data_IF_604853108730
#
_entry.id   IF_604853108730
#
_cell.length_a   1.000
_cell.length_b   1.000
_cell.length_c   1.000
_cell.angle_alpha   90.00
_cell.angle_beta   90.00
_cell.angle_gamma   90.00
#
_symmetry.space_group_name_H-M   'P 1'
#
loop_
_entity.id
_entity.type
_entity.pdbx_description
1 polymer ?
#
# COMPACT_ATOMS: atom_id res chain seq x y z
N UNK A 1 38.29 28.87 0.12
CA UNK A 1 37.43 28.49 0.90
C UNK A 1 35.70 28.66 0.45
N UNK A 2 35.45 27.49 -0.50
CA UNK A 2 34.18 27.70 -0.89
C UNK A 2 32.75 26.90 -0.33
N UNK A 3 31.55 27.41 0.40
CA UNK A 3 30.77 26.55 0.37
C UNK A 3 30.34 25.84 -0.07
N UNK A 4 30.04 24.82 -0.52
CA UNK A 4 29.28 23.14 -0.68
C UNK A 4 28.63 22.90 0.19
N UNK A 5 27.02 23.42 0.11
CA UNK A 5 25.66 22.65 0.78
C UNK A 5 24.90 23.29 -0.57
N UNK A 6 24.89 22.05 -1.45
CA UNK A 6 23.74 21.90 -2.37
C UNK A 6 23.05 20.79 -2.19
N UNK A 7 22.06 20.52 -1.38
CA UNK A 7 20.81 19.12 -1.43
C UNK A 7 20.46 18.50 -2.20
N UNK A 8 21.34 17.49 -2.28
CA UNK A 8 21.01 16.54 -3.13
C UNK A 8 19.98 15.54 -3.40
N UNK A 9 19.08 16.29 -2.85
CA UNK A 9 17.61 15.61 -3.01
C UNK A 9 16.78 14.97 -3.98
N UNK A 10 17.27 15.68 -5.03
CA UNK A 10 16.70 15.46 -6.48
C UNK A 10 17.55 15.31 -7.81
N UNK A 11 18.60 14.72 -7.43
CA UNK A 11 20.01 14.71 -8.79
C UNK A 11 20.16 13.44 -8.41
N UNK A 12 19.42 12.53 -7.63
CA UNK A 12 19.36 10.90 -8.29
C UNK A 12 18.81 10.93 -9.38
N UNK A 13 19.80 10.33 -10.35
CA UNK A 13 19.86 9.51 -11.93
C UNK A 13 20.02 8.56 -11.06
N UNK A 14 18.48 7.99 -10.64
CA UNK A 14 18.78 6.54 -10.63
C UNK A 14 19.04 5.64 -11.79
N UNK A 15 20.43 5.70 -11.83
CA UNK A 15 21.28 4.64 -12.51
C UNK A 15 21.06 3.66 -11.62
N UNK A 16 20.05 2.66 -11.58
CA UNK A 16 20.71 1.24 -11.18
C UNK A 16 22.01 0.71 -11.69
N UNK A 17 23.05 1.29 -11.58
CA UNK A 17 23.89 0.07 -11.90
C UNK A 17 24.48 -1.01 -11.28
N UNK A 18 23.76 -1.84 -11.80
CA UNK A 18 24.10 -3.29 -11.50
C UNK A 18 25.54 -2.79 -11.44
N UNK A 19 26.34 -3.07 -10.18
CA UNK A 19 28.04 -2.76 -10.47
C UNK A 19 28.57 -3.60 -11.57
N UNK A 20 29.08 -3.39 -12.55
CA UNK A 20 29.80 -3.66 -13.35
C UNK A 20 30.96 -4.48 -12.83
N UNK A 21 31.04 -4.59 -11.51
CA UNK A 21 32.44 -4.82 -11.05
C UNK A 21 32.38 -5.63 -9.85
N UNK A 22 31.68 -7.03 -10.08
CA UNK A 22 32.65 -8.07 -9.06
C UNK A 22 32.29 -9.20 -9.71
N UNK A 23 33.45 -10.31 -9.89
CA UNK A 23 33.52 -11.60 -10.48
C UNK A 23 32.99 -12.23 -9.27
N UNK A 24 31.95 -12.14 -8.34
CA UNK A 24 31.32 -12.84 -7.52
C UNK A 24 29.56 -12.69 -7.50
N UNK A 25 28.71 -13.18 -8.19
CA UNK A 25 27.12 -13.03 -7.86
C UNK A 25 27.00 -12.76 -6.44
N UNK A 26 26.96 -11.65 -5.98
CA UNK A 26 26.38 -11.68 -5.14
C UNK A 26 24.54 -11.40 -5.43
N UNK A 27 23.88 -12.32 -4.75
CA UNK A 27 22.72 -12.17 -5.31
C UNK A 27 21.32 -10.40 -4.59
N UNK A 28 20.73 -10.58 -5.50
CA UNK A 28 20.02 -9.63 -6.04
C UNK A 28 19.28 -8.80 -4.61
N UNK A 29 18.51 -10.23 -4.06
CA UNK A 29 17.48 -9.97 -2.90
C UNK A 29 18.66 -10.73 -1.50
N UNK A 30 18.71 -10.58 -0.48
CA UNK A 30 18.75 -11.48 0.69
C UNK A 30 17.54 -12.49 1.18
N UNK A 31 18.04 -13.78 1.42
CA UNK A 31 17.20 -14.84 1.98
C UNK A 31 17.59 -15.08 3.23
N UNK A 32 16.22 -15.31 4.38
CA UNK A 32 16.54 -15.35 5.51
C UNK A 32 15.15 -16.69 5.74
N UNK A 33 15.83 -17.89 6.77
CA UNK A 33 14.72 -18.65 7.18
C UNK A 33 14.75 -18.80 8.36
N UNK A 34 13.83 -18.85 9.32
CA UNK A 34 13.13 -19.07 10.65
C UNK A 34 12.56 -19.93 10.90
N UNK A 35 13.09 -21.50 11.31
CA UNK A 35 12.41 -22.76 11.68
C UNK A 35 11.83 -22.88 12.99
N UNK A 36 10.86 -22.98 12.98
CA UNK A 36 9.53 -23.15 14.60
C UNK A 36 9.88 -24.56 14.97
N UNK A 37 10.00 -24.78 16.09
CA UNK A 37 10.08 -26.17 16.78
C UNK A 37 9.10 -26.71 17.07
N UNK A 38 8.11 -27.59 16.26
CA UNK A 38 6.82 -28.16 16.08
C UNK A 38 6.03 -27.47 16.76
N UNK A 39 5.93 -25.95 15.89
CA UNK A 39 4.84 -25.33 16.31
C UNK A 39 3.54 -24.44 14.99
N UNK A 40 2.75 -24.30 14.88
CA UNK A 40 1.84 -24.31 13.69
C UNK A 40 1.71 -23.23 13.26
N UNK A 41 1.49 -22.45 12.08
CA UNK A 41 1.76 -21.13 11.97
C UNK A 41 0.41 -20.36 12.66
N UNK A 42 -0.24 -20.89 13.09
CA UNK A 42 -1.61 -19.87 13.83
C UNK A 42 -1.29 -19.88 14.55
N UNK A 43 -0.42 -20.59 15.58
CA UNK A 43 -0.27 -20.14 16.89
C UNK A 43 1.27 -19.02 16.60
N UNK A 44 2.13 -19.21 15.81
CA UNK A 44 3.28 -18.05 15.73
C UNK A 44 2.71 -17.22 15.26
N UNK A 45 1.55 -16.74 13.92
CA UNK A 45 0.93 -15.70 13.35
C UNK A 45 0.20 -15.02 14.04
N UNK A 46 -0.62 -13.92 15.19
CA UNK A 46 -1.43 -13.48 15.59
C UNK A 46 -2.10 -13.18 14.80
N UNK A 47 -2.20 -12.53 13.68
CA UNK A 47 -2.77 -12.07 12.66
C UNK A 47 -3.43 -13.14 11.60
N UNK A 48 -2.75 -14.66 11.67
CA UNK A 48 -3.49 -15.66 11.17
C UNK A 48 -4.95 -15.82 10.67
N UNK A 49 -5.55 -15.52 9.80
CA UNK A 49 -7.15 -15.95 10.02
C UNK A 49 -7.22 -17.38 8.66
N UNK A 50 -8.11 -18.50 9.30
CA UNK A 50 -8.30 -19.50 8.89
C UNK A 50 -8.81 -19.18 7.37
N UNK A 51 -8.66 -20.17 6.35
CA UNK A 51 -9.17 -20.42 5.47
C UNK A 51 -10.65 -20.92 5.78
N UNK A 52 -12.08 -20.22 5.12
CA UNK A 52 -13.28 -20.57 5.28
C UNK A 52 -13.78 -19.95 6.74
N UNK A 53 -13.41 -18.89 7.15
CA UNK A 53 -13.72 -18.05 7.95
C UNK A 53 -15.39 -17.16 7.85
N UNK A 54 -16.41 -17.91 8.15
CA UNK A 54 -17.35 -17.45 7.97
C UNK A 54 -17.52 -15.85 8.62
N UNK A 55 -17.11 -15.93 10.04
CA UNK A 55 -17.35 -14.77 10.54
C UNK A 55 -16.21 -14.08 10.34
N UNK A 56 -16.78 -12.72 10.35
CA UNK A 56 -15.64 -11.31 11.08
C UNK A 56 -14.86 -11.53 12.14
N UNK A 57 -13.56 -10.58 11.97
CA UNK A 57 -12.75 -10.88 13.06
C UNK A 57 -11.98 -9.86 13.19
N UNK A 58 -11.28 -9.15 14.48
CA UNK A 58 -10.66 -8.24 14.60
C UNK A 58 -9.28 -8.69 15.41
N UNK A 59 -8.17 -8.93 14.96
CA UNK A 59 -6.89 -9.54 15.92
C UNK A 59 -5.49 -8.09 16.03
N UNK A 60 -5.24 -8.01 17.05
CA UNK A 60 -4.70 -6.67 17.48
C UNK A 60 -3.34 -7.54 17.98
N UNK A 61 -1.69 -6.83 17.56
CA UNK A 61 -0.64 -7.01 17.82
C UNK A 61 0.20 -6.54 17.51
N UNK A 62 1.54 -6.76 18.50
CA UNK A 62 2.67 -6.27 17.71
C UNK A 62 3.50 -7.23 17.55
N UNK A 63 3.77 -6.75 15.36
CA UNK A 63 4.94 -7.49 14.73
C UNK A 63 6.35 -7.58 15.67
N UNK A 64 6.93 -6.64 16.18
CA UNK A 64 8.20 -6.20 17.08
C UNK A 64 8.29 -7.48 18.00
N UNK A 65 7.43 -8.07 18.61
CA UNK A 65 6.85 -8.89 19.29
C UNK A 65 6.56 -10.95 18.77
N UNK A 66 6.61 -10.50 17.74
CA UNK A 66 6.74 -11.78 17.03
C UNK A 66 8.14 -12.03 16.66
N UNK A 67 8.58 -13.04 16.89
CA UNK A 67 10.30 -13.85 17.25
C UNK A 67 10.22 -13.96 15.75
N UNK A 68 9.75 -14.90 14.90
CA UNK A 68 9.90 -15.31 13.70
C UNK A 68 9.94 -14.21 12.75
N UNK A 69 9.48 -12.88 13.06
CA UNK A 69 9.11 -11.92 11.88
C UNK A 69 9.83 -10.50 12.57
N UNK A 70 11.24 -10.49 13.21
CA UNK A 70 11.81 -9.82 14.03
C UNK A 70 13.13 -9.40 12.56
N UNK A 71 13.66 -10.11 11.38
CA UNK A 71 14.76 -10.61 10.70
C UNK A 71 13.87 -9.41 9.91
N UNK A 72 12.52 -8.99 9.66
CA UNK A 72 12.09 -7.96 8.86
C UNK A 72 12.08 -6.48 9.59
N UNK A 73 12.27 -6.45 10.34
CA UNK A 73 12.89 -5.29 11.00
C UNK A 73 14.09 -4.36 10.43
N UNK A 74 15.06 -4.93 9.54
CA UNK A 74 15.66 -4.04 8.72
C UNK A 74 15.21 -3.56 8.36
N UNK A 75 14.03 -3.50 7.24
CA UNK A 75 12.91 -2.51 6.50
C UNK A 75 12.57 -1.25 6.87
N UNK A 76 12.97 -1.15 8.38
CA UNK A 76 13.04 0.21 8.91
C UNK A 76 13.76 1.30 8.44
N UNK A 77 14.60 0.84 7.77
CA UNK A 77 15.44 1.87 7.68
C UNK A 77 15.15 2.86 6.34
N UNK A 78 16.01 3.67 5.59
CA UNK A 78 15.62 3.74 4.21
C UNK A 78 16.59 3.11 3.39
N UNK A 79 15.84 3.75 2.15
CA UNK A 79 16.66 3.37 0.82
C UNK A 79 18.14 3.31 1.19
N UNK A 80 18.60 5.01 0.93
CA UNK A 80 19.33 5.92 1.31
C UNK A 80 20.57 4.92 2.38
N UNK A 81 19.97 4.69 3.44
CA UNK A 81 20.15 4.00 4.64
C UNK A 81 21.01 2.39 4.08
N UNK A 82 20.16 2.18 3.55
CA UNK A 82 20.50 0.42 2.96
C UNK A 82 21.42 0.57 1.85
N UNK A 83 21.39 1.61 1.13
CA UNK A 83 22.67 1.29 -0.16
C UNK A 83 24.48 2.31 0.29
N UNK A 84 23.76 3.56 1.38
CA UNK A 84 25.16 3.18 2.22
C UNK A 84 25.67 2.43 3.35
N UNK A 85 24.88 1.28 3.28
CA UNK A 85 25.59 0.25 4.05
C UNK A 85 25.25 -1.21 3.38
N UNK A 86 25.51 -0.90 1.65
CA UNK A 86 25.39 -2.56 1.52
C UNK A 86 24.77 -3.27 1.19
N UNK A 87 23.44 -2.90 2.11
CA UNK A 87 22.04 -3.24 2.07
C UNK A 87 21.26 -3.50 1.24
N UNK A 88 20.52 -5.14 0.66
CA UNK A 88 19.68 -5.04 -0.41
C UNK A 88 18.44 -4.55 -0.25
N UNK A 89 17.54 -4.05 -1.19
CA UNK A 89 16.26 -2.99 -1.06
C UNK A 89 15.08 -4.28 -1.42
N UNK A 90 15.34 -5.51 -1.36
CA UNK A 90 14.53 -6.88 -1.90
C UNK A 90 14.86 -7.86 -0.92
N UNK A 91 14.33 -8.27 0.09
CA UNK A 91 14.36 -10.05 1.04
C UNK A 91 13.41 -10.64 0.57
N UNK A 92 13.85 -11.65 0.90
CA UNK A 92 12.67 -12.66 0.93
C UNK A 92 13.06 -13.44 2.23
N UNK A 93 12.22 -13.79 2.91
CA UNK A 93 11.53 -14.39 4.41
C UNK A 93 11.07 -15.33 4.63
N UNK A 94 11.16 -16.93 5.00
CA UNK A 94 11.01 -17.76 5.07
C UNK A 94 10.83 -18.19 6.27
N UNK A 95 9.29 -18.46 6.93
CA UNK A 95 8.99 -19.25 8.00
C UNK A 95 8.61 -20.15 7.82
N UNK A 96 8.99 -21.44 8.23
CA UNK A 96 8.68 -22.77 8.16
C UNK A 96 8.13 -23.18 9.52
N UNK A 97 6.78 -23.61 9.66
CA UNK A 97 5.90 -24.45 10.45
C UNK A 97 6.01 -25.59 10.40
N UNK A 98 4.73 -26.46 11.56
CA UNK A 98 4.72 -27.72 11.48
C UNK A 98 3.78 -28.05 10.32
N UNK A 99 3.08 -27.27 9.72
CA UNK A 99 1.76 -27.15 8.98
C UNK A 99 1.93 -26.43 7.98
N UNK A 100 2.63 -25.43 7.99
CA UNK A 100 2.38 -24.37 7.14
C UNK A 100 3.79 -23.67 6.75
N UNK A 101 4.29 -23.27 5.47
CA UNK A 101 5.61 -21.87 5.41
C UNK A 101 4.96 -21.06 4.62
N UNK A 102 4.96 -19.83 5.61
CA UNK A 102 5.23 -18.12 5.64
C UNK A 102 6.15 -17.82 4.35
N UNK A 103 5.80 -17.72 3.10
CA UNK A 103 6.72 -16.85 2.64
C UNK A 103 6.57 -15.19 2.60
N UNK A 104 7.17 -14.46 2.88
CA UNK A 104 7.18 -13.50 3.00
C UNK A 104 8.16 -12.12 1.69
N UNK A 105 7.79 -11.32 1.15
CA UNK A 105 8.80 -10.52 0.35
C UNK A 105 8.18 -9.23 1.06
N UNK A 106 9.79 -8.59 1.14
CA UNK A 106 9.72 -7.24 1.65
C UNK A 106 10.92 -6.80 1.12
N UNK A 107 10.52 -5.44 1.02
CA UNK A 107 10.96 -4.31 0.19
C UNK A 107 11.07 -3.02 0.38
N UNK A 108 12.02 -1.97 -0.25
CA UNK A 108 11.79 -0.84 0.10
C UNK A 108 11.06 0.22 -0.78
N UNK A 109 10.07 0.50 -0.56
CA UNK A 109 8.99 1.37 -0.96
C UNK A 109 9.15 2.44 -2.21
N UNK A 110 10.12 3.09 -1.94
CA UNK A 110 11.28 3.92 -3.30
C UNK A 110 11.02 3.45 -4.09
N UNK A 111 11.78 2.21 -4.12
CA UNK A 111 12.07 1.11 -5.31
C UNK A 111 11.05 0.56 -6.06
N UNK A 112 10.05 0.08 -5.33
CA UNK A 112 8.64 -0.95 -6.11
C UNK A 112 7.21 -0.42 -5.23
N UNK A 113 6.62 -0.61 -6.14
CA UNK A 113 4.64 -0.53 -5.34
C UNK A 113 4.08 -1.43 -5.83
N UNK A 114 3.22 -2.13 -4.75
CA UNK A 114 2.53 -3.37 -5.13
C UNK A 114 1.70 -3.37 -6.67
N UNK A 115 1.86 -3.13 -7.61
CA UNK A 115 1.52 -3.64 -9.16
C UNK A 115 2.80 -4.00 -9.38
N UNK A 116 4.24 -3.34 -9.44
CA UNK A 116 5.17 -3.35 -9.87
C UNK A 116 5.72 -5.61 -8.93
N UNK A 117 5.33 -5.07 -7.78
CA UNK A 117 5.30 -6.88 -6.77
C UNK A 117 4.57 -7.65 -7.81
N UNK A 118 3.42 -7.70 -7.91
CA UNK A 118 2.68 -8.23 -9.00
C UNK A 118 3.40 -8.77 -10.16
N UNK A 119 4.18 -7.69 -10.76
CA UNK A 119 4.70 -8.03 -11.85
C UNK A 119 6.01 -9.25 -12.00
N UNK A 120 6.34 -8.81 -10.79
CA UNK A 120 7.48 -9.75 -10.37
C UNK A 120 7.22 -11.38 -10.18
N UNK A 121 6.03 -11.27 -9.26
CA UNK A 121 5.70 -12.43 -8.88
C UNK A 121 5.36 -12.99 -10.23
N UNK A 122 4.01 -12.64 -10.84
CA UNK A 122 3.63 -13.43 -12.27
C UNK A 122 4.72 -14.21 -12.70
N UNK A 123 5.84 -13.16 -13.30
CA UNK A 123 7.50 -14.12 -13.95
C UNK A 123 7.54 -15.48 -12.92
N UNK A 124 7.55 -14.94 -11.51
CA UNK A 124 8.58 -15.94 -10.54
C UNK A 124 7.20 -17.65 -11.00
N UNK A 125 5.90 -17.24 -10.98
CA UNK A 125 4.92 -18.30 -11.36
C UNK A 125 5.13 -18.81 -12.88
N UNK A 126 5.32 -18.13 -14.01
CA UNK A 126 6.15 -18.39 -14.96
C UNK A 126 7.33 -19.01 -15.09
N UNK A 127 8.27 -18.88 -14.27
CA UNK A 127 9.41 -19.70 -14.65
C UNK A 127 9.19 -20.80 -14.03
N UNK A 128 8.45 -21.02 -12.60
CA UNK A 128 8.22 -21.91 -12.31
C UNK A 128 7.19 -23.47 -12.58
N UNK A 129 5.86 -22.80 -13.40
CA UNK A 129 4.88 -23.37 -14.12
C UNK A 129 5.92 -23.97 -15.58
N UNK A 130 7.17 -23.43 -16.08
CA UNK A 130 7.25 -24.28 -17.10
C UNK A 130 8.27 -25.08 -17.32
N UNK A 131 8.51 -25.19 -16.23
CA UNK A 131 9.49 -26.51 -15.81
C UNK A 131 10.80 -26.60 -16.57
N UNK A 132 11.42 -25.53 -17.04
CA UNK A 132 12.96 -25.11 -17.48
C UNK A 132 13.91 -24.89 -16.59
N UNK A 133 14.48 -25.87 -16.31
CA UNK A 133 15.45 -26.02 -15.23
C UNK A 133 16.54 -25.52 -15.65
N UNK A 134 16.95 -24.77 -16.49
CA UNK A 134 17.43 -23.48 -17.21
C UNK A 134 17.16 -22.23 -16.08
N UNK A 135 17.25 -22.36 -15.10
CA UNK A 135 17.51 -20.80 -14.11
C UNK A 135 17.97 -20.04 -15.19
N UNK A 136 17.32 -19.09 -15.66
CA UNK A 136 18.25 -18.26 -16.55
C UNK A 136 19.14 -17.66 -15.90
N UNK A 137 20.29 -17.86 -15.36
CA UNK A 137 21.07 -16.95 -14.73
C UNK A 137 21.09 -15.91 -15.96
N UNK A 138 20.39 -14.87 -15.02
CA UNK A 138 20.45 -14.24 -16.33
C UNK A 138 22.15 -13.72 -16.25
N UNK A 139 22.83 -14.25 -17.59
CA UNK A 139 23.91 -13.67 -18.33
C UNK A 139 23.82 -11.96 -18.56
N UNK A 140 24.08 -10.80 -18.44
CA UNK A 140 23.96 -9.44 -18.79
C UNK A 140 23.89 -9.45 -20.20
N UNK A 141 23.79 -10.49 -20.96
CA UNK A 141 24.26 -10.15 -22.23
C UNK A 141 23.19 -11.14 -23.14
N UNK A 142 22.49 -11.45 -22.92
CA UNK A 142 21.76 -12.22 -23.59
C UNK A 142 20.38 -12.24 -22.49
N UNK A 143 19.70 -11.39 -23.46
CA UNK A 143 18.11 -10.63 -23.51
C UNK A 143 17.52 -11.08 -24.59
N UNK A 144 16.31 -12.65 -24.47
CA UNK A 144 15.71 -12.52 -25.28
C UNK A 144 14.50 -11.65 -25.40
N UNK A 145 13.69 -11.35 -26.56
CA UNK A 145 13.24 -10.21 -26.50
C UNK A 145 11.26 -10.21 -26.02
N UNK A 146 11.27 -11.35 -25.45
CA UNK A 146 9.88 -11.19 -24.77
C UNK A 146 9.88 -11.42 -23.30
N UNK A 147 11.36 -10.28 -22.63
CA UNK A 147 11.59 -10.29 -21.30
C UNK A 147 11.39 -8.52 -21.16
N UNK A 148 11.17 -8.00 -22.21
CA UNK A 148 10.90 -6.23 -22.21
C UNK A 148 10.02 -5.71 -21.32
N UNK A 149 9.10 -6.61 -21.02
CA UNK A 149 8.01 -5.77 -19.71
C UNK A 149 8.56 -5.25 -18.46
N UNK A 150 9.70 -6.23 -18.14
CA UNK A 150 10.27 -5.41 -16.62
C UNK A 150 11.34 -3.81 -17.01
N UNK A 151 11.65 -3.63 -18.59
CA UNK A 151 12.99 -2.79 -18.49
C UNK A 151 12.52 -1.42 -18.94
N UNK A 152 11.05 -1.74 -19.67
CA UNK A 152 10.10 -0.22 -20.01
C UNK A 152 10.25 0.89 -18.55
N UNK A 153 11.48 1.37 -17.87
CA UNK A 153 11.35 2.17 -16.84
C UNK A 153 11.23 3.60 -18.27
N UNK A 154 10.36 4.53 -17.86
CA UNK A 154 10.50 5.55 -19.45
C UNK A 154 11.88 6.39 -19.14
N UNK A 155 12.01 6.93 -20.41
CA UNK A 155 13.52 7.94 -20.13
C UNK A 155 12.93 9.07 -19.28
N UNK A 156 13.49 9.14 -17.73
CA UNK A 156 13.29 10.06 -17.35
C UNK A 156 12.99 11.82 -17.69
N UNK A 157 14.43 11.77 -18.87
CA UNK A 157 14.47 13.05 -19.04
C UNK A 157 13.17 13.56 -20.23
N UNK A 158 13.06 12.74 -20.62
CA UNK A 158 11.95 12.94 -21.81
C UNK A 158 10.23 12.80 -21.26
N UNK A 159 9.90 11.80 -20.00
CA UNK A 159 9.25 11.90 -19.23
C UNK A 159 9.08 13.28 -18.61
N UNK A 160 9.91 13.93 -17.76
CA UNK A 160 10.25 15.15 -17.16
C UNK A 160 9.56 16.28 -18.08
N UNK A 161 10.32 16.20 -19.41
CA UNK A 161 9.87 17.10 -20.56
C UNK A 161 8.70 17.16 -20.82
N UNK A 162 7.68 16.16 -20.94
CA UNK A 162 6.47 16.67 -21.14
C UNK A 162 5.45 16.68 -19.66
N UNK A 163 5.96 16.47 -18.46
CA UNK A 163 5.31 17.63 -17.90
C UNK A 163 5.00 18.51 -17.14
N UNK A 164 3.61 19.14 -17.26
CA UNK A 164 3.05 20.60 -17.10
C UNK A 164 3.69 21.58 -15.63
N UNK A 165 4.57 21.93 -15.72
CA UNK A 165 4.78 22.85 -14.79
C UNK A 165 4.19 24.21 -14.43
N UNK A 166 3.22 23.70 -13.30
CA UNK A 166 2.77 24.56 -12.24
C UNK A 166 3.38 25.71 -11.61
N UNK A 167 2.34 26.84 -10.82
CA UNK A 167 3.10 27.62 -9.73
C UNK A 167 3.39 26.81 -8.45
N UNK A 168 5.06 27.30 -8.32
CA UNK A 168 5.36 26.08 -7.23
C UNK A 168 4.88 26.31 -5.80
N UNK A 169 4.11 26.41 -5.28
CA UNK A 169 3.20 26.90 -4.18
C UNK A 169 2.14 25.78 -3.81
N UNK A 170 1.22 25.81 -4.46
CA UNK A 170 0.00 24.49 -4.17
C UNK A 170 -0.49 23.83 -5.63
N UNK A 171 -0.90 22.31 -5.60
CA UNK A 171 -2.13 22.05 -6.06
C UNK A 171 -3.25 21.87 -6.17
N UNK A 172 -4.41 21.81 -6.58
CA UNK A 172 -5.93 21.74 -6.15
C UNK A 172 -5.74 20.55 -5.07
N UNK A 173 -6.10 20.70 -3.75
CA UNK A 173 -6.08 19.92 -2.28
C UNK A 173 -4.47 19.31 -2.01
N UNK A 174 -3.39 20.19 -2.70
CA UNK A 174 -2.03 19.88 -1.86
C UNK A 174 -1.60 21.21 -1.38
N UNK A 175 -0.39 20.78 -0.79
CA UNK A 175 0.69 22.05 -0.06
C UNK A 175 1.72 21.76 -0.49
N UNK A 176 2.95 22.71 -0.83
CA UNK A 176 4.24 22.43 -0.73
C UNK A 176 5.03 23.24 0.32
N UNK A 177 5.03 21.88 1.26
CA UNK A 177 5.71 22.23 2.51
C UNK A 177 7.64 22.56 2.75
N UNK A 178 8.24 23.17 3.46
CA UNK A 178 9.23 22.84 3.82
C UNK A 178 9.89 21.41 4.82
N UNK A 179 11.12 21.24 4.84
CA UNK A 179 11.53 20.22 5.62
C UNK A 179 10.89 20.51 7.41
N UNK A 180 11.36 21.83 7.41
CA UNK A 180 10.63 22.27 8.77
C UNK A 180 9.00 22.58 8.92
N UNK A 181 8.22 22.60 8.46
CA UNK A 181 7.00 22.22 7.66
C UNK A 181 6.41 21.10 8.37
N UNK A 182 7.29 20.11 7.53
CA UNK A 182 7.44 18.64 7.63
C UNK A 182 7.64 18.24 9.05
N UNK A 183 8.05 18.65 9.61
CA UNK A 183 8.48 17.99 10.87
C UNK A 183 7.75 18.77 12.07
N UNK A 184 7.09 19.92 11.98
CA UNK A 184 5.98 20.52 12.89
C UNK A 184 5.14 19.52 12.52
N UNK A 185 4.48 19.15 11.67
CA UNK A 185 3.36 18.43 11.18
C UNK A 185 3.26 16.87 11.98
N UNK A 186 4.88 16.39 11.50
CA UNK A 186 5.05 15.12 12.26
C UNK A 186 5.19 14.93 13.64
N UNK A 187 5.67 16.60 14.45
CA UNK A 187 5.41 16.76 16.00
C UNK A 187 3.71 16.90 16.72
N UNK A 188 3.37 17.56 15.86
CA UNK A 188 1.42 17.25 15.83
C UNK A 188 0.83 15.70 15.71
N UNK A 189 1.31 15.11 14.55
CA UNK A 189 0.91 14.02 14.30
C UNK A 189 1.75 12.97 15.79
N UNK A 190 2.32 13.27 16.17
CA UNK A 190 3.11 12.62 17.62
C UNK A 190 2.13 12.79 18.82
N UNK A 191 1.84 14.17 18.80
CA UNK A 191 1.23 14.46 20.33
C UNK A 191 -0.39 13.47 19.60
N UNK A 192 -1.03 13.61 18.59
CA UNK A 192 -2.06 13.13 18.26
C UNK A 192 -2.20 11.55 18.79
N UNK A 193 -1.19 10.55 18.20
CA UNK A 193 -0.54 9.67 18.64
C UNK A 193 -0.97 9.21 20.43
N UNK A 194 -0.61 10.07 21.14
CA UNK A 194 -0.52 10.00 22.61
C UNK A 194 -1.64 10.09 22.62
N UNK A 195 -2.72 10.69 22.41
CA UNK A 195 -4.42 11.08 22.44
C UNK A 195 -5.19 9.45 21.99
N UNK A 196 -4.55 8.79 21.07
CA UNK A 196 -5.27 8.23 20.76
C UNK A 196 -4.31 7.00 20.20
N UNK A 197 -3.87 5.93 21.61
CA UNK A 197 -2.97 5.05 21.29
C UNK A 197 -3.39 3.69 20.20
N UNK A 198 -2.09 3.75 19.48
CA UNK A 198 -2.20 3.06 18.35
C UNK A 198 -1.73 1.22 18.64
N UNK A 199 -2.58 0.34 17.92
CA UNK A 199 -2.11 -0.73 18.07
C UNK A 199 -1.87 -1.66 16.36
N UNK A 200 -0.82 -2.50 16.17
CA UNK A 200 -1.32 -3.01 14.78
C UNK A 200 -2.04 -4.23 14.93
N UNK A 201 -3.44 -4.39 13.62
CA UNK A 201 -3.88 -5.37 13.72
C UNK A 201 -4.34 -5.73 12.23
N UNK A 202 -5.23 -6.73 12.38
CA UNK A 202 -6.10 -7.06 10.93
C UNK A 202 -7.10 -7.36 11.41
N UNK A 203 -8.28 -6.23 10.28
CA UNK A 203 -9.58 -7.07 10.31
C UNK A 203 -10.20 -7.83 8.73
N UNK A 204 -10.86 -9.09 9.51
CA UNK A 204 -11.07 -9.58 7.83
C UNK A 204 -12.88 -9.42 7.94
N UNK A 205 -12.68 -9.26 7.18
CA UNK A 205 -14.18 -9.19 5.96
C UNK A 205 -14.26 -10.31 5.34
N UNK A 206 -15.34 -11.42 5.94
CA UNK A 206 -15.95 -12.41 4.92
C UNK A 206 -16.46 -12.21 3.52
N UNK A 207 -16.21 -13.01 2.82
CA UNK A 207 -17.19 -12.77 1.40
C UNK A 207 -18.76 -12.21 1.73
N UNK A 208 -19.65 -13.26 2.20
CA UNK A 208 -20.96 -12.59 2.96
C UNK A 208 -21.00 -10.86 3.11
N UNK A 209 -20.29 -10.50 4.16
CA UNK A 209 -20.41 -9.26 4.90
C UNK A 209 -20.19 -8.49 3.31
N UNK A 210 -18.95 -8.92 3.13
CA UNK A 210 -17.98 -7.69 1.46
C UNK A 210 -19.24 -7.34 0.85
N UNK A 211 -20.27 -8.54 -0.10
CA UNK A 211 -21.13 -9.12 -0.97
C UNK A 211 -22.15 -8.06 -0.74
N UNK A 212 -22.35 -8.29 0.81
CA UNK A 212 -23.70 -7.78 1.32
C UNK A 212 -23.39 -6.05 1.42
N UNK A 213 -22.36 -5.45 1.65
CA UNK A 213 -22.27 -4.08 2.13
C UNK A 213 -22.17 -3.26 0.51
N UNK A 214 -21.61 -4.14 -0.63
CA UNK A 214 -21.37 -3.81 -1.75
C UNK A 214 -22.84 -3.71 -2.31
N UNK A 215 -23.65 -4.92 -2.94
CA UNK A 215 -24.75 -4.85 -2.57
C UNK A 215 -26.28 -3.44 -1.91
N UNK A 216 -26.08 -3.56 -0.90
CA UNK A 216 -27.12 -2.38 -0.13
C UNK A 216 -26.29 -0.98 -0.74
N UNK A 217 -25.28 -0.97 -0.90
CA UNK A 217 -24.53 1.07 -0.92
C UNK A 217 -24.69 1.22 -2.67
N UNK A 218 -24.93 0.01 -3.42
CA UNK A 218 -25.15 0.38 -4.22
C UNK A 218 -26.67 0.43 -5.19
N UNK A 219 -27.49 -0.65 -4.51
CA UNK A 219 -28.89 0.10 -5.09
C UNK A 219 -29.54 1.11 -4.16
N UNK A 220 -28.60 1.83 -2.72
CA UNK A 220 -28.82 3.09 -2.62
C UNK A 220 -28.16 4.30 -3.17
N UNK A 221 -27.35 4.17 -4.33
CA UNK A 221 -26.78 5.10 -4.86
C UNK A 221 -27.11 6.01 -6.04
N UNK A 222 -28.60 5.37 -6.18
CA UNK A 222 -29.49 5.36 -7.62
C UNK A 222 -29.00 5.17 -8.60
N UNK A 223 -29.85 5.08 -10.14
CA UNK A 223 -29.75 5.06 -11.46
C UNK A 223 -28.69 5.85 -11.90
N UNK A 224 -27.81 5.18 -12.66
CA UNK A 224 -26.79 5.69 -13.34
C UNK A 224 -25.20 5.61 -12.54
N UNK A 225 -25.43 5.07 -11.45
CA UNK A 225 -24.31 5.87 -10.32
C UNK A 225 -23.17 4.49 -10.41
N UNK A 226 -22.27 4.60 -10.86
CA UNK A 226 -21.20 3.45 -10.77
C UNK A 226 -19.58 3.37 -9.66
N UNK A 227 -20.34 2.54 -8.23
CA UNK A 227 -19.50 2.94 -7.45
C UNK A 227 -18.50 1.54 -7.30
N UNK A 228 -17.38 1.45 -7.75
CA UNK A 228 -16.42 0.19 -7.34
C UNK A 228 -16.82 -0.44 -5.81
N UNK A 229 -16.29 -1.66 -5.62
CA UNK A 229 -16.40 -2.74 -4.27
C UNK A 229 -15.10 -1.71 -3.37
N UNK A 230 -13.79 -1.25 -4.04
CA UNK A 230 -12.89 -0.70 -3.68
C UNK A 230 -13.36 0.82 -3.05
N UNK A 231 -14.64 1.39 -3.74
CA UNK A 231 -15.01 3.05 -3.12
C UNK A 231 -15.50 2.55 -1.84
N UNK A 232 -16.29 1.36 -1.97
CA UNK A 232 -17.60 1.36 -0.78
C UNK A 232 -16.85 0.99 0.51
N UNK A 233 -16.11 -0.33 0.47
CA UNK A 233 -15.18 -0.66 1.27
C UNK A 233 -14.38 0.48 2.22
N UNK A 234 -13.55 1.31 1.01
CA UNK A 234 -12.51 2.20 1.56
C UNK A 234 -13.58 3.54 2.64
N UNK A 235 -14.72 3.72 1.94
CA UNK A 235 -15.40 4.74 2.63
C UNK A 235 -16.08 3.92 3.50
N UNK A 236 -16.40 2.43 3.89
CA UNK A 236 -17.27 1.75 5.18
C UNK A 236 -16.04 2.40 5.84
N UNK A 237 -14.45 1.56 5.56
CA UNK A 237 -13.56 1.43 6.42
C UNK A 237 -13.33 2.99 7.27
N UNK A 238 -13.26 4.05 6.46
CA UNK A 238 -12.78 5.50 6.49
C UNK A 238 -14.20 5.79 7.66
N UNK A 239 -15.10 5.87 7.31
CA UNK A 239 -15.94 6.18 8.28
C UNK A 239 -16.11 5.53 9.70
N UNK A 240 -16.54 4.01 9.69
CA UNK A 240 -16.21 3.04 11.25
C UNK A 240 -14.86 3.54 11.54
N UNK A 241 -13.72 3.99 10.98
CA UNK A 241 -12.43 4.23 11.93
C UNK A 241 -12.15 6.04 12.48
N UNK A 242 -12.35 6.53 11.67
CA UNK A 242 -12.50 8.16 12.30
C UNK A 242 -14.25 8.56 12.87
N UNK A 243 -15.02 7.78 12.75
CA UNK A 243 -16.27 8.63 13.88
C UNK A 243 -15.91 7.97 15.36
N UNK A 244 -14.92 7.59 15.50
CA UNK A 244 -14.28 7.74 17.44
C UNK A 244 -13.43 9.10 17.96
N UNK A 245 -13.00 10.08 16.69
CA UNK A 245 -12.72 11.08 17.36
C UNK A 245 -13.48 12.18 17.54
N UNK A 246 -13.58 13.17 18.37
CA UNK A 246 -14.47 13.68 18.91
C UNK A 246 -15.03 14.63 17.61
N UNK A 247 -16.47 15.20 17.76
CA UNK A 247 -17.16 15.17 16.58
C UNK A 247 -16.55 16.77 15.59
N UNK A 248 -15.90 17.57 16.40
CA UNK A 248 -15.06 18.03 15.66
C UNK A 248 -13.55 18.44 15.29
N UNK A 249 -12.98 17.33 15.42
CA UNK A 249 -12.05 16.99 14.68
C UNK A 249 -12.25 16.57 13.19
N UNK A 250 -11.74 17.29 12.35
CA UNK A 250 -11.15 17.45 10.45
C UNK A 250 -11.01 15.64 10.55
N UNK A 251 -11.18 15.00 9.70
CA UNK A 251 -10.79 13.99 9.64
C UNK A 251 -10.70 14.12 7.52
N UNK A 252 -9.86 13.05 6.87
CA UNK A 252 -9.84 12.94 5.23
C UNK A 252 -9.10 11.73 4.99
N UNK A 253 -10.28 10.85 4.01
CA UNK A 253 -9.42 9.77 3.21
C UNK A 253 -8.82 10.19 2.54
N UNK A 254 -7.42 9.04 2.30
CA UNK A 254 -6.48 9.55 0.98
C UNK A 254 -6.36 8.24 0.49
N UNK A 255 -6.32 7.54 -0.66
CA UNK A 255 -6.15 6.68 -1.45
C UNK A 255 -5.44 6.99 -2.37
N UNK A 256 -4.52 5.40 -2.28
CA UNK A 256 -2.93 5.11 -3.64
C UNK A 256 -3.97 5.37 -4.79
N UNK A 257 -3.57 5.30 -6.10
CA UNK A 257 -3.44 5.16 -7.40
C UNK A 257 -2.47 4.90 -7.88
N UNK A 258 -2.49 3.69 -8.64
CA UNK A 258 -1.71 3.21 -9.93
C UNK A 258 -1.85 4.13 -10.70
N UNK A 259 -0.20 4.63 -11.19
CA UNK A 259 -0.35 5.73 -12.66
C UNK A 259 -0.07 4.95 -13.96
N UNK A 260 0.37 3.86 -13.88
CA UNK A 260 0.90 2.70 -14.93
C UNK A 260 -0.43 3.42 -15.93
N UNK A 261 -0.01 3.75 -17.06
CA UNK A 261 -0.62 3.65 -18.64
C UNK A 261 -1.68 5.14 -18.38
N UNK A 262 -1.36 5.79 -17.55
CA UNK A 262 -2.30 7.13 -17.20
C UNK A 262 -1.61 8.22 -18.00
N UNK A 263 -0.46 8.27 -18.16
CA UNK A 263 0.57 9.04 -19.05
C UNK A 263 1.04 8.25 -19.93
N UNK A 264 1.23 9.07 -20.85
CA UNK A 264 1.06 7.99 -22.54
C UNK A 264 2.98 6.95 -22.55
N UNK A 265 3.89 7.85 -21.68
CA UNK A 265 5.06 7.74 -21.40
C UNK A 265 5.19 6.73 -20.18
N UNK A 266 4.39 6.32 -19.55
CA UNK A 266 4.37 5.35 -18.51
C UNK A 266 3.48 4.30 -18.87
N UNK A 267 4.57 3.17 -18.92
CA UNK A 267 4.80 1.45 -19.51
C UNK A 267 3.34 1.11 -18.07
N UNK A 268 1.98 0.35 -18.26
CA UNK A 268 1.93 -0.66 -17.81
C UNK A 268 2.90 -1.69 -17.40
N UNK A 269 3.66 -1.96 -17.61
CA UNK A 269 4.65 -2.62 -17.50
C UNK A 269 5.92 -2.42 -16.48
N UNK A 270 5.64 -1.05 -16.15
CA UNK A 270 6.62 -0.33 -15.45
C UNK A 270 7.26 -1.17 -14.21
N UNK A 271 8.53 -1.37 -13.59
CA UNK A 271 9.18 -2.11 -12.66
C UNK A 271 9.41 -1.08 -11.61
N UNK A 272 8.67 -0.64 -10.92
CA UNK A 272 8.98 0.62 -10.11
C UNK A 272 8.01 1.35 -9.36
N UNK A 273 8.25 2.45 -8.56
CA UNK A 273 7.18 3.26 -7.68
C UNK A 273 6.23 4.04 -8.88
N UNK A 274 5.18 4.02 -9.21
CA UNK A 274 4.36 4.75 -10.08
C UNK A 274 2.72 5.12 -8.96
N UNK A 275 3.01 5.66 -8.24
CA UNK A 275 2.01 5.61 -7.42
C UNK A 275 0.81 7.10 -7.49
N UNK A 276 -0.17 7.73 -7.60
CA UNK A 276 -0.32 8.83 -7.37
C UNK A 276 -1.57 8.76 -5.69
N UNK A 277 -1.83 9.92 -5.49
CA UNK A 277 -2.44 9.85 -3.84
C UNK A 277 -3.58 10.68 -4.33
N UNK A 278 -4.88 10.19 -4.83
CA UNK A 278 -6.05 10.87 -4.07
C UNK A 278 -6.44 11.36 -3.04
N UNK A 279 -6.96 12.61 -2.77
CA UNK A 279 -7.07 13.26 -1.74
C UNK A 279 -8.68 13.61 -1.68
N UNK A 280 -9.67 12.79 -0.46
CA UNK A 280 -10.63 13.75 -0.23
C UNK A 280 -11.06 14.62 0.28
N UNK A 281 -11.90 15.58 0.08
CA UNK A 281 -12.50 16.67 1.14
C UNK A 281 -12.13 16.04 2.50
N UNK A 282 -11.93 16.91 3.23
CA UNK A 282 -11.83 16.28 4.92
C UNK A 282 -12.96 17.23 5.64
N UNK A 283 -13.41 15.88 6.25
CA UNK A 283 -14.78 15.96 6.61
C UNK A 283 -14.52 15.70 8.17
N UNK A 284 -15.64 15.85 9.03
CA UNK A 284 -15.51 16.33 10.49
C UNK A 284 -15.85 15.36 11.49
N UNK A 285 -15.68 14.68 12.39
CA UNK A 285 -15.75 13.25 12.86
C UNK A 285 -17.58 13.05 12.87
N UNK A 286 -17.94 14.38 13.51
CA UNK A 286 -19.64 14.06 13.71
C UNK A 286 -20.49 14.39 12.67
N UNK A 287 -19.60 14.59 11.15
CA UNK A 287 -20.34 14.71 9.65
C UNK A 287 -20.34 13.22 9.59
N UNK A 288 -19.12 12.64 10.03
CA UNK A 288 -18.83 11.34 9.37
C UNK A 288 -20.06 10.34 9.96
N UNK A 289 -20.36 10.94 11.30
CA UNK A 289 -21.42 9.69 12.02
C UNK A 289 -22.75 9.44 11.01
N UNK A 290 -23.11 11.25 10.65
CA UNK A 290 -24.65 10.88 9.90
C UNK A 290 -24.42 10.58 8.49
N UNK A 291 -23.12 10.66 7.95
CA UNK A 291 -22.99 10.31 6.63
C UNK A 291 -23.24 9.65 6.09
N UNK A 292 -24.33 9.17 4.95
CA UNK A 292 -24.96 8.01 4.15
C UNK A 292 -23.42 7.27 3.31
N UNK A 293 -23.39 6.36 3.36
CA UNK A 293 -22.06 5.32 3.03
C UNK A 293 -22.25 5.36 1.54
N UNK A 294 -23.19 5.51 0.62
CA UNK A 294 -23.23 5.57 -0.89
C UNK A 294 -22.65 7.15 -0.95
N UNK A 295 -22.89 8.15 -0.53
CA UNK A 295 -22.54 9.69 -0.44
C UNK A 295 -21.30 9.95 -0.01
N UNK A 296 -20.11 9.36 0.71
CA UNK A 296 -18.96 8.81 1.14
C UNK A 296 -18.32 8.11 0.23
N UNK A 297 -18.63 7.25 -0.62
CA UNK A 297 -18.43 6.02 -1.69
C UNK A 297 -18.41 7.16 -3.25
N UNK A 298 -19.12 8.21 -3.52
CA UNK A 298 -19.50 8.82 -4.63
C UNK A 298 -18.23 9.79 -3.92
N UNK A 299 -18.21 10.89 -3.16
CA UNK A 299 -17.13 11.91 -2.97
C UNK A 299 -15.60 10.86 -3.31
N UNK A 300 -15.30 9.69 -2.41
CA UNK A 300 -14.39 9.13 -2.96
C UNK A 300 -13.76 8.29 -4.47
N UNK A 301 -15.30 7.99 -5.22
CA UNK A 301 -14.81 7.82 -6.01
C UNK A 301 -14.29 9.19 -6.98
N UNK A 302 -14.89 9.66 -6.92
CA UNK A 302 -14.36 11.70 -7.40
C UNK A 302 -13.26 11.86 -7.14
N UNK A 303 -12.90 11.71 -6.31
CA UNK A 303 -11.75 12.17 -5.87
C UNK A 303 -10.24 10.94 -6.98
N UNK A 304 -10.74 10.55 -6.99
CA UNK A 304 -9.82 9.02 -7.84
C UNK A 304 -10.24 9.10 -9.25
N UNK A 305 -11.09 9.78 -9.76
CA UNK A 305 -11.98 9.80 -11.24
C UNK A 305 -10.63 10.90 -11.70
N UNK A 306 -10.47 12.31 -10.88
CA UNK A 306 -9.54 13.11 -11.63
C UNK A 306 -8.01 12.50 -12.40
N UNK A 307 -7.44 11.15 -11.69
CA UNK A 307 -6.41 10.00 -12.25
C UNK A 307 -7.08 9.64 -13.19
N UNK A 308 -8.15 9.39 -14.32
CA UNK A 308 -8.34 9.29 -15.45
C UNK A 308 -7.97 10.13 -16.42
N UNK A 309 -7.84 11.44 -16.09
CA UNK A 309 -7.38 12.48 -17.34
C UNK A 309 -5.99 12.26 -16.86
N UNK A 310 -5.13 12.07 -18.12
CA UNK A 310 -3.60 12.55 -18.49
C UNK A 310 -2.83 13.72 -18.39
N UNK A 311 -3.95 14.99 -18.45
CA UNK A 311 -3.46 16.51 -17.85
C UNK A 311 -3.33 16.66 -16.19
N UNK A 312 -4.44 15.83 -15.73
CA UNK A 312 -4.39 16.16 -14.35
C UNK A 312 -2.77 15.46 -13.99
N UNK A 313 -3.01 14.16 -14.69
CA UNK A 313 -1.56 13.22 -13.65
C UNK A 313 -0.41 13.68 -14.32
N UNK A 314 -0.19 14.38 -15.75
CA UNK A 314 0.98 15.48 -15.94
C UNK A 314 1.33 16.52 -14.98
N UNK A 315 0.26 17.36 -14.91
CA UNK A 315 0.31 18.35 -13.76
C UNK A 315 0.95 17.85 -12.72
N UNK A 316 -0.11 17.10 -11.79
CA UNK A 316 0.02 16.15 -10.24
C UNK A 316 1.66 15.61 -10.58
N UNK A 317 2.32 15.45 -11.41
CA UNK A 317 3.62 14.48 -11.51
C UNK A 317 4.82 15.66 -11.48
N UNK A 318 4.33 17.07 -12.40
CA UNK A 318 5.27 18.18 -12.08
C UNK A 318 5.06 19.36 -11.32
N UNK A 319 4.00 18.93 -10.16
CA UNK A 319 3.81 19.63 -8.80
C UNK A 319 4.71 19.05 -7.89
N UNK A 320 4.57 17.56 -7.96
CA UNK A 320 5.93 16.78 -7.18
C UNK A 320 6.91 16.47 -7.05
N UNK A 321 7.08 16.98 -8.49
CA UNK A 321 8.73 17.08 -9.38
C UNK A 321 9.23 18.56 -8.50
N UNK A 322 8.07 19.55 -8.86
CA UNK A 322 8.75 20.32 -8.53
C UNK A 322 8.92 21.07 -7.35
N UNK A 323 8.13 20.65 -5.81
CA UNK A 323 8.52 20.54 -4.62
C UNK A 323 9.47 19.86 -4.14
N UNK A 324 9.85 19.23 -4.73
CA UNK A 324 11.35 18.13 -4.85
C UNK A 324 12.47 18.88 -5.03
N UNK A 325 12.56 19.17 -6.06
CA UNK A 325 13.39 20.27 -6.59
C UNK A 325 14.08 21.20 -5.81
N UNK A 326 12.48 21.98 -5.29
CA UNK A 326 12.54 23.26 -4.62
C UNK A 326 13.12 22.44 -2.61
N UNK A 327 13.51 21.60 -2.32
CA UNK A 327 13.29 20.90 -1.19
C UNK A 327 12.41 21.19 -0.17
N UNK A 328 11.20 20.76 -1.01
CA UNK A 328 9.49 20.69 -0.38
C UNK A 328 9.27 19.25 -0.40
N UNK A 329 8.12 19.15 0.66
CA UNK A 329 7.18 17.94 0.49
C UNK A 329 6.32 18.53 0.04
N UNK A 330 5.58 17.48 -0.79
CA UNK A 330 3.93 17.68 -1.36
C UNK A 330 3.34 16.68 0.06
N UNK A 331 2.24 18.21 0.46
CA UNK A 331 1.31 16.88 1.40
C UNK A 331 0.16 17.40 1.33
N UNK A 332 -1.19 16.55 1.50
CA UNK A 332 -2.25 17.27 1.14
C UNK A 332 -2.41 18.25 2.00
N UNK A 333 -3.68 19.30 1.68
CA UNK A 333 -3.88 20.55 2.33
C UNK A 333 -4.88 20.12 3.17
N UNK A 334 -4.60 20.11 4.40
CA UNK A 334 -5.33 19.43 5.56
C UNK A 334 -5.24 20.73 6.85
N UNK A 335 -6.51 20.70 7.84
CA UNK A 335 -6.25 21.58 8.91
C UNK A 335 -5.46 20.90 9.46
N UNK A 336 -4.32 21.92 10.92
CA UNK A 336 -3.53 21.33 11.67
C UNK A 336 -5.18 20.53 12.76
N UNK A 337 -3.90 19.65 13.07
CA UNK A 337 -4.69 18.36 13.80
C UNK A 337 -5.54 17.26 12.85
N UNK A 338 -5.58 17.48 11.40
CA UNK A 338 -6.45 16.42 11.00
C UNK A 338 -5.83 15.08 11.03
N UNK A 339 -7.14 14.27 11.49
CA UNK A 339 -6.46 12.79 10.88
C UNK A 339 -7.00 11.95 9.83
N UNK A 340 -5.78 11.39 9.28
CA UNK A 340 -5.85 11.17 8.09
C UNK A 340 -5.74 9.05 8.23
N UNK A 341 -6.18 8.42 7.48
CA UNK A 341 -7.22 7.55 7.27
C UNK A 341 -6.57 7.32 5.46
N UNK A 342 -5.07 6.70 5.19
CA UNK A 342 -4.27 6.65 4.25
C UNK A 342 -4.39 4.85 4.05
N UNK A 343 -5.35 4.48 2.48
CA UNK A 343 -5.62 2.89 2.09
C UNK A 343 -5.17 3.50 0.84
N UNK A 344 -4.13 2.23 0.82
CA UNK A 344 -3.73 1.17 -0.30
C UNK A 344 -4.13 0.08 -0.70
N UNK A 345 -5.09 0.06 -1.44
CA UNK A 345 -5.29 -1.63 -1.95
C UNK A 345 -4.76 -1.74 -3.31
N UNK A 346 -5.05 -3.41 -2.58
CA UNK A 346 -3.95 -4.59 -3.16
C UNK A 346 -4.91 -5.31 -4.15
N UNK A 347 -6.09 -4.97 -3.77
CA UNK A 347 -7.27 -5.85 -4.21
C UNK A 347 -7.31 -5.93 -5.70
N UNK A 348 -7.21 -7.34 -6.28
CA UNK A 348 -7.55 -7.74 -7.83
C UNK A 348 -5.86 -7.44 -8.31
N UNK A 349 -4.52 -7.18 -7.46
CA UNK A 349 -3.39 -7.59 -7.60
C UNK A 349 -2.93 -9.10 -8.24
N UNK A 350 -3.96 -10.09 -8.14
CA UNK A 350 -3.48 -11.30 -7.51
C UNK A 350 -1.76 -11.91 -6.85
N UNK A 351 -1.99 -10.86 -5.99
CA UNK A 351 -1.30 -10.91 -5.19
C UNK A 351 -1.44 -12.13 -4.02
N UNK A 352 -2.96 -12.38 -4.23
CA UNK A 352 -3.21 -13.42 -2.65
C UNK A 352 -3.74 -14.53 -3.16
N UNK A 353 -3.41 -14.79 -3.73
CA UNK A 353 -3.39 -16.14 -4.48
C UNK A 353 -2.21 -16.51 -5.78
N UNK A 354 -1.01 -16.54 -5.43
CA UNK A 354 0.09 -17.01 -6.40
C UNK A 354 0.03 -18.33 -6.89
N UNK A 355 0.18 -18.71 -8.24
CA UNK A 355 -0.12 -20.15 -8.75
C UNK A 355 1.49 -20.22 -8.80
N UNK A 356 2.30 -20.79 -7.79
CA UNK A 356 3.37 -21.84 -7.55
C UNK A 356 3.33 -23.13 -8.19
N UNK A 357 2.69 -23.62 -8.71
CA UNK A 357 2.65 -25.04 -9.50
C UNK A 357 1.77 -25.56 -9.09
N UNK A 358 1.38 -27.42 -9.73
CA UNK A 358 0.67 -28.43 -9.12
C UNK A 358 1.21 -28.68 -8.12
N UNK A 359 0.38 -28.45 -7.20
CA UNK A 359 0.45 -29.79 -5.52
C UNK A 359 0.92 -28.28 -4.91
N UNK A 360 1.37 -26.92 -5.18
CA UNK A 360 0.97 -26.35 -3.93
C UNK A 360 0.01 -25.48 -3.90
N UNK A 361 -0.55 -25.71 -2.39
CA UNK A 361 -2.06 -24.85 -1.75
C UNK A 361 -1.31 -23.28 -1.18
N UNK A 362 -1.93 -22.45 -1.95
CA UNK A 362 -1.36 -20.88 -1.39
C UNK A 362 -2.35 -20.32 -0.34
N UNK A 363 -1.90 -20.59 0.27
CA UNK A 363 -2.65 -19.62 2.12
C UNK A 363 -3.22 -18.25 1.80
N UNK A 364 -4.60 -17.78 2.49
CA UNK A 364 -4.83 -16.35 2.11
C UNK A 364 -3.42 -15.47 2.77
N UNK A 365 -3.13 -14.17 2.35
CA UNK A 365 -1.40 -13.57 2.14
C UNK A 365 -2.25 -12.77 3.28
N UNK A 366 -1.13 -13.07 3.91
CA UNK A 366 -1.08 -12.09 5.41
C UNK A 366 0.02 -10.74 5.04
N UNK A 367 -0.47 -9.59 5.09
CA UNK A 367 0.30 -8.44 5.60
C UNK A 367 0.82 -7.63 6.66
N UNK A 368 1.99 -8.04 7.03
CA UNK A 368 3.09 -6.50 7.59
C UNK A 368 2.85 -5.07 7.23
N UNK A 369 2.48 -4.42 7.99
CA UNK A 369 2.83 -2.85 8.33
C UNK A 369 3.27 -2.83 8.84
N UNK A 370 4.32 -2.24 9.21
CA UNK A 370 4.94 -1.19 10.00
C UNK A 370 4.92 0.10 10.53
N UNK A 371 4.07 1.09 9.18
CA UNK A 371 3.92 1.88 8.81
C UNK A 371 2.82 2.67 9.75
N UNK A 372 2.71 3.60 10.35
CA UNK A 372 1.79 3.97 11.00
C UNK A 372 0.40 4.62 10.89
N UNK A 373 0.54 4.80 9.62
CA UNK A 373 -0.53 5.74 9.12
C UNK A 373 -1.14 4.82 7.87
N UNK A 374 -0.28 4.35 6.86
CA UNK A 374 -0.70 3.32 5.82
C UNK A 374 -1.86 1.93 6.43
N UNK A 375 -2.70 2.06 5.81
CA UNK A 375 -3.65 0.89 6.04
C UNK A 375 -3.50 0.08 4.69
N UNK A 376 -3.47 -1.29 4.59
CA UNK A 376 -3.28 -2.00 3.27
C UNK A 376 -4.61 -2.67 3.56
N UNK A 377 -5.14 -2.71 2.12
CA UNK A 377 -6.44 -3.77 1.77
C UNK A 377 -6.24 -4.77 0.81
N UNK A 378 -6.32 -5.86 1.28
CA UNK A 378 -6.17 -7.36 0.55
C UNK A 378 -7.32 -8.21 0.22
N UNK A 379 -7.49 -8.75 -1.14
CA UNK A 379 -8.74 -9.64 -0.88
C UNK A 379 -7.82 -11.03 -0.88
N UNK A 380 -9.11 -12.46 -0.81
CA UNK A 380 -8.83 -13.23 -0.70
C UNK A 380 -9.46 -14.05 -1.84
N UNK A 381 -8.77 -15.27 -2.31
CA UNK A 381 -9.59 -16.06 -3.57
C UNK A 381 -10.85 -16.00 -3.54
N UNK A 382 -11.49 -16.06 -1.82
CA UNK A 382 -13.21 -16.59 -2.14
C UNK A 382 -13.98 -15.03 -2.24
N UNK A 383 -13.00 -14.06 -2.38
CA UNK A 383 -13.75 -12.86 -2.02
C UNK A 383 -14.07 -12.08 -0.99
N UNK A 384 -13.35 -12.60 0.12
CA UNK A 384 -13.10 -12.07 1.26
C UNK A 384 -12.02 -11.02 1.70
N UNK A 385 -12.54 -9.97 2.30
CA UNK A 385 -10.88 -8.75 2.39
C UNK A 385 -10.59 -8.61 3.56
N UNK A 386 -8.90 -8.46 3.53
CA UNK A 386 -8.81 -8.17 5.03
C UNK A 386 -8.02 -6.85 4.89
N UNK A 387 -7.68 -6.18 6.09
CA UNK A 387 -6.96 -4.75 6.47
C UNK A 387 -6.52 -4.71 7.56
N UNK A 388 -5.40 -4.31 7.02
CA UNK A 388 -4.13 -4.66 7.58
C UNK A 388 -3.15 -3.01 8.23
N UNK A 389 -3.33 -2.95 9.24
CA UNK A 389 -3.11 -1.25 9.51
C UNK A 389 -2.13 -1.29 11.35
N UNK A 390 -2.01 0.32 11.33
CA UNK A 390 -1.43 0.42 12.69
C UNK A 390 -3.24 1.39 13.26
N UNK A 391 -3.72 1.37 13.83
CA UNK A 391 -4.70 2.25 14.13
C UNK A 391 -5.37 2.26 15.56
N UNK A 392 -5.63 3.39 15.31
CA UNK A 392 -5.89 3.47 17.62
C UNK A 392 -6.77 2.37 18.16
N UNK A 393 -6.73 1.87 19.46
CA UNK A 393 -7.44 0.80 20.00
C UNK A 393 -8.78 1.16 19.67
N UNK A 394 -9.33 2.12 20.59
CA UNK A 394 -11.10 2.46 20.00
C UNK A 394 -11.45 2.41 18.38
N UNK A 395 -10.48 2.32 17.54
CA UNK A 395 -11.07 2.58 16.05
C UNK A 395 -11.44 0.63 15.78
N UNK A 396 -10.18 -0.07 16.22
CA UNK A 396 -10.37 -1.48 15.94
C UNK A 396 -11.74 -1.94 16.53
N UNK A 397 -12.02 -1.38 17.61
CA UNK A 397 -13.11 -2.13 18.06
C UNK A 397 -14.63 -1.29 17.77
N UNK A 398 -14.75 0.11 16.96
CA UNK A 398 -15.58 0.41 16.10
C UNK A 398 -15.22 -0.47 15.08
N UNK A 399 -14.52 -0.94 14.34
CA UNK A 399 -14.93 -1.60 13.48
C UNK A 399 -15.23 -3.44 13.75
N UNK A 400 -15.08 -3.38 14.72
CA UNK A 400 -15.21 -5.34 14.95
C UNK A 400 -16.98 -5.10 15.32
N UNK A 401 -17.40 -3.46 16.08
CA UNK A 401 -18.68 -3.65 16.35
C UNK A 401 -19.86 -3.32 14.90
N UNK A 402 -19.03 -2.75 14.16
CA UNK A 402 -19.62 -2.56 13.13
C UNK A 402 -19.71 -3.61 12.20
N UNK A 403 -18.77 -4.68 12.02
CA UNK A 403 -18.89 -5.62 11.27
C UNK A 403 -20.12 -6.42 11.48
N UNK A 404 -19.75 -6.84 13.19
CA UNK A 404 -21.18 -7.46 13.82
C UNK A 404 -22.55 -6.99 13.62
N UNK A 405 -22.74 -5.73 13.24
CA UNK A 405 -24.10 -4.84 13.21
C UNK A 405 -24.16 -5.10 11.55
N UNK A 406 -23.39 -5.25 10.85
CA UNK A 406 -23.35 -5.26 9.61
C UNK A 406 -23.91 -6.88 9.16
N UNK A 407 -23.26 -7.41 9.65
CA UNK A 407 -23.94 -9.20 10.04
C UNK A 407 -24.88 -9.73 10.16
N UNK A 408 -25.40 -8.99 11.76
CA UNK A 408 -26.80 -9.01 11.88
C UNK A 408 -27.50 -8.49 11.14
N UNK A 409 -27.34 -7.22 10.40
CA UNK A 409 -27.90 -6.94 9.44
C UNK A 409 -28.65 -7.31 8.54
N UNK A 410 -27.74 -8.16 7.80
CA UNK A 410 -27.93 -8.97 6.84
C UNK A 410 -28.50 -10.61 6.87
N UNK A 411 -28.53 -11.58 8.33
CA UNK A 411 -28.90 -12.03 8.47
C UNK A 411 -30.37 -12.17 8.90
N UNK A 412 -30.99 -10.90 9.51
CA UNK A 412 -32.30 -10.73 9.36
C UNK A 412 -33.02 -10.35 8.29
N UNK A 413 -32.81 -10.06 7.34
CA UNK A 413 -33.15 -9.20 5.74
C UNK A 413 -32.77 -11.09 4.75
N UNK A 414 -32.47 -12.27 5.39
CA UNK A 414 -32.31 -13.49 4.43
C UNK A 414 -33.74 -14.28 5.19
#
# INVERSE_FOLDING_TARGET
MERQTRADTFRLKFKIDIPETSQKQSEPFRVTTFKAPDRALHEILPNYVPPGSASPSVKRFDPRKVSCLQPLAAFTKTAHQCVAQNERLMHLHFVIAKDLTLMCVAWQHVVLDAPALKLIVAEWEGLLLTRDAHLRTHDTNDHSPEVEGLKDRPNLDELISTLKINSPSSFPGWAAVTLWGGLKLKLVSKIYSLLYPRTFGTAYLPPKLVAGLVARVRSNAGPGVVLSRNDIIASWFYKATCEIYQPGTSTTLSRAVNLRGKHHLISPRVSGNVLGLAVMPSVQSGALQKARLEDLALTTRSSVEKFKDPDYVSTFMGFRMNCGNAGRIAIPKVKLGNQRCLITSFVNLGLSNPNFGEGVLVERPVQLTMEPIVIRVIDDARGGWSIHGNLPHAAWDALERNMEREMEGMDTKS
#
